data_IF_780037758183
#
_entry.id   IF_780037758183
#
_cell.length_a   1.000
_cell.length_b   1.000
_cell.length_c   1.000
_cell.angle_alpha   90.00
_cell.angle_beta   90.00
_cell.angle_gamma   90.00
#
_symmetry.space_group_name_H-M   'P 1'
#
loop_
_entity.id
_entity.type
_entity.pdbx_description
1 polymer ?
#
# COMPACT_ATOMS: atom_id res chain seq x y z
N UNK A 1 -5.26 11.46 -41.14
CA UNK A 1 -4.31 10.41 -40.21
C UNK A 1 -5.13 10.22 -38.99
N UNK A 2 -4.73 9.15 -38.46
CA UNK A 2 -5.40 9.16 -36.85
C UNK A 2 -4.17 9.71 -36.27
N UNK A 3 -3.94 10.40 -35.39
CA UNK A 3 -2.94 10.72 -34.04
C UNK A 3 -2.91 9.58 -33.25
N UNK A 4 -2.09 9.22 -32.76
CA UNK A 4 -1.80 7.93 -31.72
C UNK A 4 -0.60 8.71 -30.89
N UNK A 5 -1.26 8.41 -29.57
CA UNK A 5 -0.66 8.95 -28.38
C UNK A 5 0.29 8.29 -27.70
N UNK A 6 1.51 7.91 -27.20
CA UNK A 6 2.93 7.05 -26.70
C UNK A 6 3.01 8.06 -25.66
N UNK A 7 3.77 6.88 -24.54
CA UNK A 7 4.64 7.51 -23.60
C UNK A 7 6.39 7.56 -24.56
N UNK A 8 6.52 8.73 -24.71
CA UNK A 8 7.94 9.42 -24.64
C UNK A 8 7.65 9.79 -26.25
N UNK A 9 8.55 9.82 -27.03
CA UNK A 9 8.65 10.28 -28.21
C UNK A 9 9.51 9.37 -29.40
N UNK A 10 9.12 8.64 -30.48
CA UNK A 10 10.12 7.97 -31.42
C UNK A 10 11.14 8.98 -31.81
N UNK A 11 12.64 8.38 -31.56
CA UNK A 11 13.74 8.77 -31.92
C UNK A 11 13.78 9.10 -33.48
N UNK A 12 13.46 8.31 -34.01
CA UNK A 12 13.77 8.13 -35.82
C UNK A 12 12.66 7.17 -35.84
N UNK A 13 12.99 7.08 -37.70
CA UNK A 13 11.99 5.89 -38.42
C UNK A 13 13.01 5.55 -39.68
N UNK A 14 12.80 3.94 -39.25
CA UNK A 14 13.97 3.56 -40.62
C UNK A 14 12.45 3.40 -41.64
N UNK A 15 13.03 3.71 -43.14
CA UNK A 15 12.11 3.59 -44.23
C UNK A 15 12.79 1.85 -44.79
N UNK A 16 11.58 0.97 -44.67
CA UNK A 16 12.24 -0.18 -45.46
C UNK A 16 12.12 0.03 -47.33
N UNK A 17 11.78 0.82 -47.67
CA UNK A 17 11.94 1.30 -49.36
C UNK A 17 13.20 1.60 -49.75
N UNK A 18 13.35 3.09 -48.48
CA UNK A 18 14.78 3.60 -48.60
C UNK A 18 15.84 2.90 -48.66
N UNK A 19 16.14 2.20 -47.59
CA UNK A 19 16.97 1.76 -46.74
C UNK A 19 17.67 2.53 -45.80
N UNK A 20 16.80 3.74 -45.84
CA UNK A 20 17.40 4.81 -44.93
C UNK A 20 16.80 4.82 -43.84
N UNK A 21 17.89 5.29 -42.67
CA UNK A 21 16.99 5.50 -41.29
C UNK A 21 17.42 7.12 -40.99
N UNK A 22 16.02 7.59 -40.53
CA UNK A 22 15.76 8.90 -40.50
C UNK A 22 15.93 9.21 -39.07
N UNK A 23 16.31 10.39 -37.95
CA UNK A 23 15.93 10.82 -36.82
C UNK A 23 15.11 12.07 -36.90
N UNK A 24 14.43 12.06 -35.64
CA UNK A 24 13.58 12.96 -35.27
C UNK A 24 14.76 13.98 -34.18
N UNK A 25 15.02 14.96 -34.84
CA UNK A 25 15.83 15.92 -34.15
C UNK A 25 14.70 17.51 -34.09
N UNK A 26 13.28 17.62 -34.22
CA UNK A 26 12.60 18.93 -34.35
C UNK A 26 11.73 18.02 -33.32
N UNK A 27 11.34 18.42 -32.68
CA UNK A 27 10.43 18.65 -31.44
C UNK A 27 9.23 20.07 -31.05
N UNK A 28 8.14 19.73 -31.46
CA UNK A 28 6.86 20.69 -31.11
C UNK A 28 6.64 20.00 -30.55
N UNK A 29 6.55 21.08 -28.76
CA UNK A 29 6.24 21.00 -28.01
C UNK A 29 4.28 22.52 -27.51
N UNK A 30 3.98 21.41 -27.61
CA UNK A 30 2.15 21.53 -27.68
C UNK A 30 1.90 21.99 -25.99
N UNK A 31 2.14 23.01 -25.84
CA UNK A 31 1.91 23.13 -23.96
C UNK A 31 0.18 23.96 -23.74
N UNK A 32 -0.93 22.91 -23.40
CA UNK A 32 -2.25 23.20 -22.94
C UNK A 32 -1.89 23.90 -21.62
N UNK A 33 -3.04 24.87 -21.72
CA UNK A 33 -2.84 26.25 -20.62
C UNK A 33 -4.47 26.39 -20.52
N UNK A 34 -5.06 26.17 -19.03
CA UNK A 34 -6.16 26.28 -18.60
C UNK A 34 -5.99 27.83 -17.82
N UNK A 35 -7.20 28.28 -18.34
CA UNK A 35 -7.79 29.72 -17.30
C UNK A 35 -8.77 29.82 -16.12
N UNK A 36 -7.43 29.74 -15.26
CA UNK A 36 -8.62 29.79 -13.75
C UNK A 36 -9.18 31.19 -13.53
N UNK A 37 -8.93 31.97 -13.47
CA UNK A 37 -9.06 33.55 -13.37
C UNK A 37 -8.69 34.61 -14.63
N UNK A 38 -9.07 35.86 -14.23
CA UNK A 38 -8.69 36.46 -15.40
C UNK A 38 -7.09 37.28 -15.94
N UNK A 39 -6.25 36.47 -14.89
CA UNK A 39 -4.85 36.75 -14.62
C UNK A 39 -3.87 35.85 -14.61
N UNK A 40 -4.82 34.49 -13.95
CA UNK A 40 -4.14 33.29 -13.61
C UNK A 40 -4.35 31.94 -14.77
N UNK A 41 -2.85 31.51 -15.46
CA UNK A 41 -3.22 30.95 -16.19
C UNK A 41 -2.17 29.23 -15.49
N UNK A 42 -2.74 28.00 -16.12
CA UNK A 42 -2.31 26.78 -15.34
C UNK A 42 -1.93 26.26 -16.55
N UNK A 43 -0.56 25.54 -16.27
CA UNK A 43 0.00 24.24 -17.34
C UNK A 43 -1.09 23.14 -16.96
N UNK A 44 -1.72 22.60 -17.91
CA UNK A 44 -2.88 21.22 -17.71
C UNK A 44 -2.25 20.25 -18.14
N UNK A 45 -1.21 20.42 -19.16
CA UNK A 45 -0.88 19.06 -20.16
C UNK A 45 0.29 19.54 -21.15
N UNK A 46 0.72 18.75 -21.96
CA UNK A 46 1.84 19.05 -23.08
C UNK A 46 1.51 17.29 -24.01
N UNK A 47 1.72 17.93 -24.99
CA UNK A 47 2.25 16.98 -25.75
C UNK A 47 3.93 17.47 -26.84
N UNK A 48 4.12 16.24 -27.26
CA UNK A 48 4.95 16.29 -28.20
C UNK A 48 4.96 15.60 -29.54
N UNK A 49 4.92 16.74 -31.04
CA UNK A 49 5.45 16.13 -31.95
C UNK A 49 6.79 16.02 -32.43
N UNK A 50 7.01 14.74 -32.84
CA UNK A 50 8.58 14.61 -33.39
C UNK A 50 8.58 15.01 -34.80
N UNK A 51 9.45 15.69 -35.23
CA UNK A 51 9.41 15.78 -36.76
C UNK A 51 11.10 15.32 -37.04
N UNK A 52 11.41 15.20 -38.35
CA UNK A 52 12.76 14.91 -38.92
C UNK A 52 13.41 16.34 -40.10
N UNK A 53 14.19 17.07 -39.72
CA UNK A 53 14.52 18.10 -40.66
C UNK A 53 15.55 18.06 -40.82
N UNK A 54 16.24 18.04 -42.02
CA UNK A 54 17.54 18.42 -42.59
C UNK A 54 18.13 19.25 -42.04
N UNK A 55 19.14 18.79 -41.33
CA UNK A 55 20.17 20.05 -40.30
C UNK A 55 20.25 21.06 -41.50
N UNK A 56 20.75 21.34 -42.55
CA UNK A 56 20.93 21.97 -43.61
C UNK A 56 20.04 23.42 -43.82
N UNK A 57 18.84 22.93 -43.27
CA UNK A 57 17.54 23.74 -43.28
C UNK A 57 17.74 24.50 -41.96
N UNK A 58 17.84 24.39 -41.43
CA UNK A 58 18.15 24.80 -39.73
C UNK A 58 19.42 26.34 -40.00
N UNK A 59 18.68 27.31 -39.72
CA UNK A 59 19.68 28.45 -39.37
C UNK A 59 20.06 29.05 -38.07
N UNK A 60 20.97 28.82 -37.47
CA UNK A 60 21.13 29.60 -35.72
C UNK A 60 21.41 30.95 -35.89
N UNK A 61 20.14 31.94 -35.44
CA UNK A 61 20.14 32.92 -35.01
C UNK A 61 21.03 33.24 -33.33
N UNK A 62 21.62 34.48 -33.48
CA UNK A 62 21.92 35.15 -32.41
C UNK A 62 21.03 34.95 -31.20
N UNK A 63 21.50 34.43 -30.08
CA UNK A 63 20.21 34.53 -28.62
C UNK A 63 19.69 33.00 -28.57
N UNK A 64 20.17 32.41 -29.53
CA UNK A 64 19.41 30.72 -29.16
C UNK A 64 18.23 30.50 -29.67
N UNK A 65 17.57 31.35 -30.44
CA UNK A 65 16.73 31.27 -31.98
C UNK A 65 17.08 30.43 -32.97
N UNK A 66 16.23 29.43 -33.52
CA UNK A 66 16.86 29.23 -34.91
C UNK A 66 15.44 29.50 -35.68
N UNK A 67 16.05 29.60 -37.30
CA UNK A 67 15.07 29.64 -38.39
C UNK A 67 14.82 28.44 -39.20
N UNK A 68 13.63 27.71 -39.30
CA UNK A 68 13.86 26.77 -40.48
C UNK A 68 13.44 26.93 -41.59
N UNK A 69 14.03 26.79 -42.76
CA UNK A 69 13.90 27.36 -44.20
C UNK A 69 12.83 26.33 -44.63
N UNK A 70 11.89 26.71 -45.34
CA UNK A 70 10.60 26.17 -46.06
C UNK A 70 11.72 25.02 -47.33
N UNK A 71 11.07 24.04 -47.24
CA UNK A 71 11.27 22.49 -48.56
C UNK A 71 10.49 21.52 -48.04
N UNK A 72 11.71 20.41 -48.68
CA UNK A 72 11.10 18.98 -48.30
C UNK A 72 12.77 18.51 -48.10
N UNK A 73 12.82 17.49 -46.90
CA UNK A 73 14.09 16.93 -46.73
C UNK A 73 14.09 16.23 -44.70
N UNK A 74 14.51 15.11 -45.05
CA UNK A 74 14.41 14.65 -43.54
C UNK A 74 15.76 14.37 -43.00
N UNK A 75 15.94 14.22 -41.95
CA UNK A 75 17.35 13.68 -41.14
C UNK A 75 18.02 12.55 -41.63
N UNK A 76 18.48 12.22 -42.27
CA UNK A 76 19.45 10.78 -42.74
C UNK A 76 20.46 11.11 -41.60
N UNK A 77 20.48 9.83 -41.07
CA UNK A 77 21.68 8.82 -40.21
C UNK A 77 22.91 8.42 -41.39
N UNK A 78 23.81 8.21 -41.61
CA UNK A 78 24.83 7.46 -41.62
C UNK A 78 25.09 6.27 -40.83
N UNK A 79 24.77 5.08 -40.83
CA UNK A 79 24.91 3.99 -39.72
C UNK A 79 26.67 4.15 -39.81
N UNK A 80 27.48 4.30 -40.51
CA UNK A 80 29.27 3.81 -40.67
C UNK A 80 30.18 4.66 -40.36
N UNK A 81 29.37 5.98 -39.62
CA UNK A 81 30.22 6.98 -39.14
C UNK A 81 29.90 8.24 -38.79
N UNK A 82 30.95 8.85 -37.98
CA UNK A 82 29.72 10.13 -37.15
C UNK A 82 28.69 11.18 -38.16
N UNK A 83 27.75 11.29 -37.32
CA UNK A 83 26.90 11.77 -37.45
C UNK A 83 26.69 13.22 -36.31
N UNK A 84 26.81 14.93 -36.78
CA UNK A 84 26.25 15.83 -36.45
C UNK A 84 24.80 16.39 -36.92
N UNK A 85 24.31 15.93 -36.06
CA UNK A 85 22.72 16.39 -35.70
C UNK A 85 22.44 17.62 -34.74
N UNK A 86 22.11 18.56 -35.27
CA UNK A 86 21.52 19.54 -34.83
C UNK A 86 19.70 19.29 -34.61
N UNK A 87 19.30 19.57 -32.97
CA UNK A 87 18.50 19.25 -32.38
C UNK A 87 18.04 20.58 -32.00
N UNK A 88 16.59 20.69 -32.30
CA UNK A 88 15.33 22.06 -32.48
C UNK A 88 14.58 21.61 -31.71
N UNK A 89 13.85 22.71 -31.15
CA UNK A 89 12.33 22.66 -30.47
C UNK A 89 11.44 23.85 -31.03
N UNK A 90 10.49 23.87 -31.26
CA UNK A 90 9.28 24.90 -31.01
C UNK A 90 8.36 24.67 -29.74
N UNK A 91 7.56 25.38 -29.16
CA UNK A 91 6.84 25.87 -27.98
C UNK A 91 5.86 26.84 -28.30
N UNK A 92 4.11 25.73 -29.02
CA UNK A 92 2.96 25.99 -29.34
C UNK A 92 2.46 25.81 -28.02
N UNK A 93 1.97 27.10 -27.43
CA UNK A 93 0.74 27.52 -26.21
C UNK A 93 -0.89 27.47 -26.86
N UNK A 94 -1.50 26.41 -26.07
CA UNK A 94 -2.91 26.06 -26.88
C UNK A 94 -4.43 26.28 -25.67
N UNK A 95 -4.98 27.04 -25.50
CA UNK A 95 -6.27 26.72 -24.72
C UNK A 95 -6.89 25.16 -24.55
N UNK A 96 -6.99 25.37 -23.19
CA UNK A 96 -7.61 23.72 -22.78
C UNK A 96 -8.89 23.99 -21.70
N UNK A 97 -10.07 22.84 -21.64
CA UNK A 97 -10.95 23.14 -21.30
C UNK A 97 -10.76 22.33 -19.68
N UNK A 98 -9.86 21.66 -20.12
CA UNK A 98 -9.21 20.54 -18.53
C UNK A 98 -9.16 21.43 -17.55
N UNK A 99 -9.91 21.17 -16.40
CA UNK A 99 -9.34 21.51 -14.78
C UNK A 99 -8.07 21.46 -14.54
N UNK A 100 -7.26 21.92 -13.59
CA UNK A 100 -6.23 21.72 -13.18
C UNK A 100 -6.62 20.04 -12.28
N UNK A 101 -7.53 19.97 -11.53
CA UNK A 101 -7.83 18.92 -10.82
C UNK A 101 -7.85 17.51 -11.49
N UNK A 102 -8.26 17.84 -13.03
CA UNK A 102 -8.47 16.24 -13.44
C UNK A 102 -7.81 16.19 -14.44
N UNK A 103 -6.08 16.69 -14.68
CA UNK A 103 -5.25 16.99 -15.54
C UNK A 103 -4.57 15.54 -15.89
N UNK A 104 -4.48 14.60 -14.63
CA UNK A 104 -4.00 13.51 -14.80
C UNK A 104 -5.08 12.51 -15.37
N UNK A 105 -6.36 13.00 -15.93
CA UNK A 105 -7.62 11.84 -16.00
C UNK A 105 -6.85 11.27 -17.24
N UNK A 106 -6.56 12.05 -18.51
CA UNK A 106 -6.21 11.99 -19.46
C UNK A 106 -4.63 10.75 -19.73
N UNK A 107 -3.46 11.13 -18.23
CA UNK A 107 -2.39 9.98 -18.35
C UNK A 107 -2.60 8.78 -17.29
N UNK A 108 -4.19 9.18 -16.83
CA UNK A 108 -4.33 7.88 -15.68
C UNK A 108 -5.60 6.72 -16.90
N UNK A 109 -6.31 7.72 -18.14
CA UNK A 109 -7.14 6.72 -18.69
C UNK A 109 -6.46 5.54 -19.20
N UNK A 110 -6.20 4.22 -18.19
CA UNK A 110 -5.66 3.40 -19.00
C UNK A 110 -6.63 2.43 -20.08
N UNK A 111 -5.81 2.58 -21.04
CA UNK A 111 -6.31 2.01 -22.17
C UNK A 111 -6.96 0.54 -22.54
N UNK A 112 -6.09 -0.64 -21.47
CA UNK A 112 -6.45 -1.68 -21.13
C UNK A 112 -7.56 -1.94 -19.78
N UNK A 113 -8.19 -1.22 -19.42
CA UNK A 113 -9.70 -1.24 -18.00
C UNK A 113 -10.11 -2.74 -18.51
N UNK A 114 -10.54 -3.53 -19.42
CA UNK A 114 -10.95 -4.62 -20.38
C UNK A 114 -9.99 -5.97 -19.72
N UNK A 115 -8.41 -5.98 -19.67
CA UNK A 115 -8.02 -6.96 -18.95
C UNK A 115 -7.95 -7.02 -17.75
N UNK A 116 -7.66 -5.47 -16.96
CA UNK A 116 -7.62 -5.65 -15.18
C UNK A 116 -8.79 -6.25 -14.79
N UNK A 117 -9.91 -5.74 -15.14
CA UNK A 117 -11.20 -6.01 -14.75
C UNK A 117 -11.72 -7.59 -14.77
N UNK A 118 -11.13 -8.05 -15.96
CA UNK A 118 -11.49 -9.81 -16.02
C UNK A 118 -10.35 -10.36 -15.49
N UNK A 119 -9.31 -9.75 -14.52
CA UNK A 119 -8.14 -10.05 -13.97
C UNK A 119 -8.82 -10.63 -12.38
N UNK A 120 -9.35 -9.07 -12.19
CA UNK A 120 -10.12 -9.40 -10.75
C UNK A 120 -11.50 -10.05 -10.65
N UNK A 121 -12.55 -10.25 -11.99
CA UNK A 121 -13.48 -11.06 -11.58
C UNK A 121 -12.84 -12.60 -11.83
N UNK A 122 -11.86 -13.36 -12.08
CA UNK A 122 -11.66 -14.32 -11.94
C UNK A 122 -10.49 -14.63 -10.90
N UNK A 123 -9.77 -13.49 -10.14
CA UNK A 123 -9.56 -13.93 -9.10
C UNK A 123 -10.36 -13.81 -7.76
N UNK A 124 -11.60 -13.57 -8.33
CA UNK A 124 -12.42 -13.60 -6.79
C UNK A 124 -13.30 -14.65 -6.82
N UNK A 125 -13.67 -15.10 -8.26
CA UNK A 125 -14.05 -16.81 -8.21
C UNK A 125 -13.38 -17.40 -7.82
N UNK A 126 -12.15 -17.45 -8.28
CA UNK A 126 -10.82 -18.23 -7.82
C UNK A 126 -10.79 -18.78 -5.93
N UNK A 127 -10.77 -17.43 -5.29
CA UNK A 127 -10.47 -17.54 -4.42
C UNK A 127 -12.18 -17.69 -3.16
N UNK A 128 -13.51 -17.20 -3.89
CA UNK A 128 -14.28 -17.75 -3.12
C UNK A 128 -14.47 -19.27 -3.64
N UNK A 129 -13.92 -20.12 -4.95
CA UNK A 129 -13.99 -21.43 -4.95
C UNK A 129 -13.28 -22.03 -4.23
N UNK A 130 -11.89 -21.51 -3.96
CA UNK A 130 -10.63 -22.41 -3.20
C UNK A 130 -11.77 -22.21 -1.47
N UNK A 131 -11.88 -20.96 -1.08
CA UNK A 131 -12.76 -20.91 0.06
C UNK A 131 -14.09 -21.82 0.50
N UNK A 132 -14.77 -22.35 -0.82
CA UNK A 132 -15.93 -23.32 -0.80
C UNK A 132 -15.07 -24.44 0.04
N UNK A 133 -14.52 -25.01 -1.41
CA UNK A 133 -13.67 -26.09 -1.31
C UNK A 133 -13.14 -26.59 0.49
N UNK A 134 -12.54 -25.57 0.77
CA UNK A 134 -12.12 -25.46 1.96
C UNK A 134 -13.23 -25.52 3.52
N UNK A 135 -13.83 -24.84 2.74
CA UNK A 135 -15.19 -24.92 3.97
C UNK A 135 -15.71 -25.86 3.85
N UNK A 136 -16.26 -26.82 2.68
CA UNK A 136 -16.71 -27.63 2.68
C UNK A 136 -15.47 -28.80 3.16
N UNK A 137 -14.62 -28.91 3.23
CA UNK A 137 -13.36 -30.11 3.62
C UNK A 137 -13.79 -29.33 5.18
N UNK A 138 -13.44 -28.33 5.88
CA UNK A 138 -13.68 -28.20 6.82
C UNK A 138 -14.73 -28.63 7.84
N UNK A 139 -16.16 -28.29 7.38
CA UNK A 139 -17.40 -28.80 7.74
C UNK A 139 -17.46 -30.43 7.64
N UNK A 140 -17.08 -31.28 6.50
CA UNK A 140 -17.06 -32.66 6.48
C UNK A 140 -16.15 -33.15 7.18
N UNK A 141 -15.38 -32.59 7.66
CA UNK A 141 -14.28 -33.31 8.58
C UNK A 141 -14.93 -32.48 10.33
N UNK A 142 -15.23 -31.50 10.55
CA UNK A 142 -15.73 -31.26 11.66
C UNK A 142 -17.21 -32.58 12.13
N UNK A 143 -17.38 -32.06 10.88
CA UNK A 143 -19.04 -33.39 10.87
C UNK A 143 -18.32 -34.55 11.45
N UNK A 144 -17.72 -34.93 10.47
CA UNK A 144 -17.19 -36.75 10.93
C UNK A 144 -16.71 -36.91 12.57
N UNK A 145 -15.57 -35.76 12.60
CA UNK A 145 -15.24 -35.94 13.72
C UNK A 145 -15.97 -35.71 15.24
N UNK A 146 -16.82 -34.94 15.17
CA UNK A 146 -18.22 -34.80 15.81
C UNK A 146 -19.34 -36.25 16.29
N UNK A 147 -19.11 -37.10 14.92
CA UNK A 147 -20.23 -37.83 14.57
C UNK A 147 -19.29 -39.24 15.36
N UNK A 148 -17.77 -39.45 15.23
CA UNK A 148 -17.04 -40.26 15.93
C UNK A 148 -17.33 -39.85 17.42
N UNK A 149 -16.96 -38.89 17.96
CA UNK A 149 -17.03 -38.29 19.23
C UNK A 149 -18.10 -38.89 19.99
N UNK A 150 -19.46 -38.31 19.46
CA UNK A 150 -20.91 -38.58 20.12
C UNK A 150 -21.05 -40.04 19.74
N UNK A 151 -20.36 -41.19 19.26
CA UNK A 151 -20.66 -42.71 19.30
C UNK A 151 -19.32 -43.10 20.33
N UNK A 152 -18.18 -42.65 20.59
CA UNK A 152 -17.45 -42.84 21.49
C UNK A 152 -17.45 -42.39 22.96
N UNK A 153 -18.47 -41.58 23.03
CA UNK A 153 -19.01 -41.06 24.38
C UNK A 153 -19.84 -42.09 24.51
N UNK A 154 -20.14 -42.53 24.30
CA UNK A 154 -21.30 -43.89 24.35
C UNK A 154 -20.62 -45.04 25.53
N UNK A 155 -18.85 -45.32 25.57
CA UNK A 155 -18.07 -46.20 25.95
C UNK A 155 -17.18 -45.39 26.59
N UNK A 156 -17.83 -45.59 27.81
CA UNK A 156 -16.88 -44.25 29.11
C UNK A 156 -15.59 -44.92 29.47
N UNK A 157 -14.60 -45.32 28.74
CA UNK A 157 -13.89 -46.04 28.85
C UNK A 157 -12.19 -45.51 27.76
N UNK A 158 -13.09 -44.67 27.03
CA UNK A 158 -11.90 -43.79 26.56
C UNK A 158 -11.37 -42.60 26.76
N UNK A 159 -9.68 -42.58 26.83
CA UNK A 159 -9.41 -41.15 27.38
C UNK A 159 -9.57 -39.66 26.75
N UNK A 160 -9.88 -38.78 26.67
CA UNK A 160 -10.00 -37.73 26.72
C UNK A 160 -9.03 -37.07 25.69
N UNK A 161 -9.24 -37.13 23.57
CA UNK A 161 -8.16 -36.79 22.86
C UNK A 161 -8.62 -35.31 22.35
N UNK A 162 -7.78 -34.66 21.78
CA UNK A 162 -7.52 -33.41 20.95
C UNK A 162 -7.93 -32.34 21.70
N UNK A 163 -9.43 -31.43 21.06
CA UNK A 163 -10.03 -30.58 21.54
C UNK A 163 -10.23 -30.66 23.02
N UNK A 164 -11.22 -31.87 23.00
CA UNK A 164 -11.67 -31.36 24.80
C UNK A 164 -10.89 -31.70 25.74
N UNK A 165 -9.34 -32.13 25.75
CA UNK A 165 -7.87 -31.79 26.27
C UNK A 165 -7.82 -30.54 26.60
N UNK A 166 -7.80 -29.78 25.77
CA UNK A 166 -7.65 -27.93 25.74
C UNK A 166 -8.85 -27.18 26.09
N UNK A 167 -10.22 -27.47 25.79
CA UNK A 167 -11.10 -27.02 25.36
C UNK A 167 -12.01 -26.13 27.20
N UNK A 168 -11.12 -26.84 28.13
CA UNK A 168 -11.52 -25.73 29.39
C UNK A 168 -10.23 -25.23 29.79
N UNK A 169 -9.09 -24.80 28.95
CA UNK A 169 -7.91 -24.07 29.10
C UNK A 169 -7.67 -23.26 27.94
N UNK A 170 -8.25 -23.28 26.79
CA UNK A 170 -8.06 -22.25 26.07
C UNK A 170 -8.31 -20.61 26.11
N UNK A 171 -9.23 -20.87 27.40
CA UNK A 171 -10.32 -19.23 27.52
C UNK A 171 -9.19 -19.15 28.74
N UNK A 172 -8.53 -19.45 29.07
CA UNK A 172 -7.76 -19.54 30.71
C UNK A 172 -6.74 -18.11 29.86
N UNK A 173 -6.54 -17.29 30.64
CA UNK A 173 -5.70 -16.17 31.25
C UNK A 173 -4.42 -16.55 30.59
N UNK A 174 -3.59 -16.12 29.24
CA UNK A 174 -2.42 -16.46 28.82
C UNK A 174 -1.30 -15.89 29.92
N UNK A 175 -0.18 -16.15 29.97
CA UNK A 175 1.16 -15.48 30.44
C UNK A 175 1.37 -14.28 30.16
N UNK A 176 1.26 -13.53 28.61
CA UNK A 176 1.12 -12.50 27.96
C UNK A 176 0.45 -12.09 27.86
N UNK A 177 -0.79 -11.55 28.79
CA UNK A 177 -1.94 -10.63 28.25
C UNK A 177 -1.94 -9.63 27.99
N UNK A 178 -0.54 -8.89 28.30
CA UNK A 178 -0.29 -7.09 27.97
C UNK A 178 0.07 -7.21 26.53
N UNK A 179 0.22 -7.88 26.11
CA UNK A 179 1.19 -8.15 24.52
C UNK A 179 0.12 -8.62 23.93
N UNK A 180 -0.60 -9.73 24.03
CA UNK A 180 -1.91 -10.09 23.20
C UNK A 180 -2.65 -8.99 23.20
N UNK A 181 -3.24 -8.45 24.21
CA UNK A 181 -4.20 -7.40 24.05
C UNK A 181 -3.75 -6.34 23.05
N UNK A 182 -2.38 -5.77 23.79
CA UNK A 182 -1.94 -4.55 22.80
C UNK A 182 -1.66 -5.04 21.47
N UNK A 183 -1.34 -6.29 20.99
CA UNK A 183 -1.26 -6.63 19.89
C UNK A 183 -2.27 -6.67 18.69
N UNK A 184 -3.62 -6.87 19.57
CA UNK A 184 -4.77 -7.30 19.09
C UNK A 184 -5.90 -5.93 18.48
N UNK A 185 -5.34 -4.79 19.67
CA UNK A 185 -5.48 -3.61 19.48
C UNK A 185 -5.28 -2.56 18.39
N UNK A 186 -3.60 -2.92 18.43
CA UNK A 186 -3.32 -2.22 16.96
C UNK A 186 -3.10 -2.84 15.46
N UNK A 187 -3.68 -4.69 15.79
CA UNK A 187 -4.19 -5.26 14.51
C UNK A 187 -5.54 -4.26 13.99
N UNK A 188 -6.32 -4.15 14.78
CA UNK A 188 -7.99 -4.00 14.71
C UNK A 188 -7.74 -1.73 14.43
N UNK A 189 -6.56 -1.22 14.39
CA UNK A 189 -6.36 -0.10 14.67
C UNK A 189 -5.90 -0.01 13.28
N UNK A 190 -5.04 -1.14 12.34
CA UNK A 190 -4.35 -0.93 11.06
C UNK A 190 -5.61 -1.55 10.00
N UNK A 191 -6.41 -2.27 10.10
CA UNK A 191 -7.23 -3.05 9.73
C UNK A 191 -8.54 -2.05 9.38
N UNK A 192 -8.93 -0.78 10.50
CA UNK A 192 -10.12 -0.19 10.38
C UNK A 192 -9.22 1.06 9.65
N UNK A 193 -8.06 1.84 10.15
CA UNK A 193 -7.59 2.87 8.92
C UNK A 193 -7.05 2.22 7.71
N UNK A 194 -6.66 1.30 7.11
CA UNK A 194 -6.68 0.77 5.81
C UNK A 194 -7.87 0.33 5.25
N UNK A 195 -8.70 -0.12 5.59
CA UNK A 195 -10.15 -0.21 5.11
C UNK A 195 -10.71 1.41 4.90
N UNK A 196 -10.82 1.93 5.56
CA UNK A 196 -11.21 3.76 5.62
C UNK A 196 -10.35 4.51 3.92
N UNK A 197 -8.70 4.29 4.18
CA UNK A 197 -8.17 4.58 3.45
C UNK A 197 -8.45 4.16 2.35
N UNK A 198 -9.05 2.25 1.83
CA UNK A 198 -9.25 2.09 0.66
C UNK A 198 -10.39 2.67 0.31
N UNK A 199 -11.74 2.75 0.81
CA UNK A 199 -12.98 3.57 0.81
C UNK A 199 -12.85 5.11 0.27
N UNK A 200 -12.12 5.89 0.64
CA UNK A 200 -11.64 7.39 0.57
C UNK A 200 -10.63 7.23 -0.89
N UNK A 201 -9.63 5.85 -1.61
CA UNK A 201 -9.08 6.02 -2.43
C UNK A 201 -10.29 5.47 -3.70
N UNK A 202 -11.24 4.36 -3.09
CA UNK A 202 -12.03 4.28 -4.10
C UNK A 202 -13.14 5.30 -4.44
N UNK A 203 -13.48 5.98 -3.99
CA UNK A 203 -14.21 7.21 -4.23
C UNK A 203 -13.57 8.47 -5.13
N UNK A 204 -12.54 8.05 -5.24
CA UNK A 204 -11.31 9.36 -5.72
C UNK A 204 -10.96 10.61 -4.80
N UNK A 205 -11.18 10.74 -3.75
CA UNK A 205 -10.77 11.70 -3.23
C UNK A 205 -9.28 11.68 -2.56
N UNK A 206 -8.82 10.80 -2.44
CA UNK A 206 -7.27 10.64 -2.55
C UNK A 206 -6.97 10.48 -4.00
N UNK A 207 -5.66 11.11 -4.74
CA UNK A 207 -5.65 11.47 -6.12
C UNK A 207 -4.38 10.55 -6.17
N UNK A 208 -3.90 9.99 -6.90
CA UNK A 208 -2.30 9.80 -7.20
C UNK A 208 -1.39 10.96 -7.23
N UNK A 209 -2.10 11.93 -7.98
CA UNK A 209 -1.63 13.06 -8.22
C UNK A 209 -0.85 13.73 -7.25
N UNK A 210 -1.52 13.92 -6.08
CA UNK A 210 -1.14 14.65 -5.09
C UNK A 210 -0.15 13.81 -3.99
N UNK A 211 1.44 14.16 -4.32
CA UNK A 211 2.20 13.51 -3.50
C UNK A 211 2.05 13.30 -2.36
N UNK A 212 2.78 12.36 -1.70
CA UNK A 212 2.51 12.05 -0.24
C UNK A 212 1.22 12.40 0.49
N UNK A 213 -0.23 12.63 0.06
CA UNK A 213 -1.37 12.96 0.58
C UNK A 213 -2.19 11.32 1.28
N UNK A 214 -2.02 10.58 0.25
CA UNK A 214 -2.28 9.54 0.88
C UNK A 214 -1.70 8.92 1.75
N UNK A 215 -0.52 9.11 2.09
CA UNK A 215 0.67 8.74 3.00
C UNK A 215 0.26 9.55 4.49
N UNK A 216 -0.17 10.68 3.94
CA UNK A 216 -0.37 12.26 5.26
C UNK A 216 -1.89 11.97 5.50
N UNK A 217 -2.92 11.34 4.97
CA UNK A 217 -4.56 10.60 5.17
C UNK A 217 -4.67 9.72 6.15
N UNK A 218 -3.00 8.42 5.84
CA UNK A 218 -3.28 7.38 6.37
C UNK A 218 -2.75 7.59 7.69
N UNK A 219 -1.99 8.53 7.83
CA UNK A 219 -0.78 8.87 9.17
C UNK A 219 -2.39 9.54 10.04
N UNK A 220 -3.20 10.79 9.78
CA UNK A 220 -3.75 11.11 10.12
C UNK A 220 -5.06 10.31 10.77
N UNK A 221 -5.63 9.39 9.75
CA UNK A 221 -6.47 7.81 10.27
C UNK A 221 -5.75 6.85 11.31
N UNK A 222 -4.78 6.67 11.16
CA UNK A 222 -4.28 6.29 12.05
C UNK A 222 -4.08 6.33 13.42
N UNK A 223 -3.92 7.98 13.44
CA UNK A 223 -3.86 8.59 15.03
C UNK A 223 -5.20 8.77 15.15
N UNK A 224 -6.08 9.35 14.84
CA UNK A 224 -7.91 8.92 15.17
C UNK A 224 -8.62 7.60 15.39
N UNK A 225 -7.78 6.20 14.57
CA UNK A 225 -8.06 5.24 15.28
C UNK A 225 -7.27 4.56 16.38
N UNK A 226 -6.58 5.07 17.14
CA UNK A 226 -6.26 4.65 17.99
C UNK A 226 -6.99 4.65 19.40
N UNK A 227 -8.29 5.65 19.31
CA UNK A 227 -9.31 5.46 20.39
C UNK A 227 -10.31 3.96 20.28
N UNK A 228 -10.18 3.68 18.80
CA UNK A 228 -11.05 2.25 19.10
C UNK A 228 -9.72 0.92 18.95
N UNK A 229 -8.50 1.34 18.65
CA UNK A 229 -7.41 0.50 19.40
C UNK A 229 -7.47 0.52 20.76
N UNK A 230 -7.80 1.63 21.71
CA UNK A 230 -7.53 1.15 23.14
C UNK A 230 -9.41 0.63 23.39
N UNK A 231 -10.39 0.73 23.08
CA UNK A 231 -11.16 0.43 22.96
C UNK A 231 -11.39 -0.86 23.28
N UNK A 232 -11.09 -1.73 21.98
CA UNK A 232 -11.10 -3.10 21.89
C UNK A 232 -10.22 -3.54 22.36
N UNK A 233 -8.49 -3.05 22.36
CA UNK A 233 -7.49 -3.90 23.24
C UNK A 233 -7.88 -3.64 24.90
N UNK A 234 -8.69 -2.67 25.33
CA UNK A 234 -9.04 -2.77 26.86
C UNK A 234 -10.04 -3.39 27.59
N UNK A 235 -11.48 -4.08 26.37
CA UNK A 235 -12.29 -4.96 26.61
C UNK A 235 -11.63 -6.83 26.54
N UNK A 236 -10.75 -6.30 25.42
CA UNK A 236 -10.10 -8.11 25.39
C UNK A 236 -9.40 -8.03 26.81
N UNK A 237 -8.73 -7.25 26.88
CA UNK A 237 -7.50 -7.09 28.48
C UNK A 237 -8.29 -7.25 29.81
N UNK A 238 -9.70 -6.46 29.90
CA UNK A 238 -10.85 -7.42 30.74
C UNK A 238 -11.43 -8.55 31.11
N UNK A 239 -11.42 -8.92 30.00
CA UNK A 239 -11.67 -10.42 29.52
C UNK A 239 -10.93 -11.88 30.16
N UNK A 240 -9.75 -11.51 29.69
CA UNK A 240 -8.42 -12.42 29.96
C UNK A 240 -8.01 -11.83 31.50
N UNK A 241 -8.99 -11.02 32.03
CA UNK A 241 -8.95 -11.30 33.56
C UNK A 241 -7.38 -10.24 33.80
N UNK A 242 -7.00 -9.02 33.58
CA UNK A 242 -5.81 -8.27 33.33
C UNK A 242 -6.23 -7.33 34.52
N UNK A 243 -4.77 -7.26 35.62
CA UNK A 243 -4.87 -6.00 37.13
C UNK A 243 -4.63 -4.79 35.92
N UNK A 244 -2.96 -4.72 35.89
CA UNK A 244 -2.82 -3.72 35.56
C UNK A 244 -3.31 -2.72 33.95
N UNK A 245 -3.95 -2.62 33.72
CA UNK A 245 -4.50 -1.62 32.72
C UNK A 245 -3.93 -0.37 31.97
N UNK A 246 -3.21 0.39 33.53
CA UNK A 246 -2.51 1.29 32.87
C UNK A 246 -1.22 0.98 32.00
N UNK A 247 -0.39 0.11 32.18
CA UNK A 247 0.49 -0.62 31.92
C UNK A 247 0.18 -1.15 30.31
N UNK A 248 -0.81 -1.84 30.12
CA UNK A 248 -1.33 -1.95 28.93
C UNK A 248 -1.68 -1.20 27.80
N UNK A 249 -2.42 -0.36 28.77
CA UNK A 249 -2.96 0.82 27.88
C UNK A 249 -1.43 1.74 27.03
N UNK A 250 -0.56 2.08 27.92
CA UNK A 250 0.48 2.51 27.26
C UNK A 250 1.09 1.49 26.21
N UNK A 251 1.42 0.64 26.59
CA UNK A 251 1.85 -0.72 25.86
C UNK A 251 1.09 -0.74 24.93
N UNK A 252 -0.12 -0.79 24.32
CA UNK A 252 -0.78 -0.43 23.20
C UNK A 252 -0.91 0.54 22.64
N UNK A 253 -0.38 1.78 22.58
CA UNK A 253 -0.31 2.86 22.56
C UNK A 253 1.25 2.90 21.58
N UNK A 254 2.04 1.69 22.57
CA UNK A 254 3.55 2.57 22.36
C UNK A 254 4.54 1.15 21.20
N UNK A 255 4.00 -0.01 21.75
CA UNK A 255 4.19 -1.54 20.85
C UNK A 255 4.65 -1.18 19.52
N UNK A 256 3.35 -1.46 18.83
CA UNK A 256 3.60 -0.98 17.19
C UNK A 256 4.19 0.09 16.44
N UNK A 257 3.81 1.18 17.12
CA UNK A 257 4.59 2.63 16.31
C UNK A 257 6.13 2.45 17.01
N UNK A 258 6.18 2.29 18.20
CA UNK A 258 8.06 2.00 18.34
C UNK A 258 8.88 1.08 17.69
N UNK A 259 8.65 -0.40 17.39
CA UNK A 259 8.78 -0.86 15.98
C UNK A 259 9.09 -0.21 14.54
N UNK A 260 7.55 0.35 14.31
CA UNK A 260 7.87 0.66 12.80
C UNK A 260 8.77 1.88 13.04
N UNK A 261 9.24 2.71 13.70
CA UNK A 261 9.77 3.85 14.34
C UNK A 261 11.08 3.76 14.13
N UNK A 262 11.67 2.32 14.78
CA UNK A 262 13.07 1.34 14.99
C UNK A 262 13.67 1.07 13.76
N UNK A 263 12.30 0.54 12.96
CA UNK A 263 12.75 0.30 11.83
C UNK A 263 13.30 1.04 10.50
N UNK A 264 11.98 2.69 10.33
CA UNK A 264 12.22 3.18 9.19
C UNK A 264 13.08 4.05 9.78
N UNK A 265 13.68 4.38 11.14
CA UNK A 265 15.08 5.14 11.74
C UNK A 265 16.01 4.25 11.22
N UNK A 266 16.32 3.09 11.44
CA UNK A 266 17.24 2.16 11.14
C UNK A 266 17.55 1.91 9.44
N UNK A 267 16.54 1.83 8.86
CA UNK A 267 16.89 2.62 7.00
C UNK A 267 16.79 3.90 6.89
N UNK A 268 16.03 4.57 7.63
CA UNK A 268 16.78 6.24 7.41
C UNK A 268 18.25 6.48 7.51
N UNK A 269 18.89 6.07 8.41
CA UNK A 269 20.33 5.83 8.72
C UNK A 269 21.38 5.16 7.11
N UNK A 270 20.63 4.73 6.66
CA UNK A 270 21.30 3.91 5.41
C UNK A 270 21.34 5.02 4.06
N UNK A 271 19.62 5.89 3.95
CA UNK A 271 19.00 6.27 2.73
C UNK A 271 19.87 7.80 3.24
N UNK A 272 20.62 7.86 3.94
CA UNK A 272 21.28 9.73 4.58
C UNK A 272 22.81 9.06 4.23
N UNK A 273 23.20 8.80 4.67
CA UNK A 273 24.22 7.67 4.13
C UNK A 273 24.74 7.70 2.52
N UNK A 274 23.83 7.31 1.95
CA UNK A 274 23.61 7.66 -0.14
C UNK A 274 23.75 8.81 -0.25
N UNK A 275 23.26 10.30 0.58
CA UNK A 275 22.23 10.94 0.37
C UNK A 275 21.14 11.58 -1.01
N UNK A 276 20.54 10.24 -0.36
CA UNK A 276 19.61 10.24 -1.58
C UNK A 276 18.67 11.39 -0.77
N UNK A 277 17.77 12.41 -2.24
CA UNK A 277 16.81 12.70 -1.86
C UNK A 277 14.99 12.14 -1.33
N UNK A 278 15.42 10.83 -0.64
CA UNK A 278 14.18 10.24 -0.26
C UNK A 278 14.37 9.77 1.55
N UNK A 279 15.61 10.58 1.98
CA UNK A 279 15.79 10.17 3.33
C UNK A 279 14.63 11.35 3.64
N UNK A 280 13.68 10.99 4.90
CA UNK A 280 12.59 11.43 5.98
C UNK A 280 13.50 12.32 6.47
N UNK A 281 13.75 13.86 6.29
CA UNK A 281 13.84 15.32 7.12
C UNK A 281 14.04 15.05 8.74
N UNK A 282 14.98 15.20 9.49
CA UNK A 282 14.84 15.08 10.99
C UNK A 282 13.68 16.16 11.34
N UNK A 283 12.74 16.79 10.89
CA UNK A 283 11.96 18.04 11.30
C UNK A 283 10.50 17.29 11.09
N UNK A 284 10.48 16.16 10.08
CA UNK A 284 9.49 15.32 9.99
C UNK A 284 9.33 14.47 10.81
N UNK A 285 10.24 13.76 11.53
CA UNK A 285 10.45 12.67 12.36
C UNK A 285 10.41 12.99 13.51
N UNK A 286 10.23 14.35 13.95
CA UNK A 286 9.69 15.14 15.23
C UNK A 286 8.15 15.48 14.86
N UNK A 287 8.00 15.89 13.73
CA UNK A 287 6.16 16.04 13.79
C UNK A 287 5.41 14.85 13.79
N UNK A 288 6.34 13.59 13.00
CA UNK A 288 5.29 12.61 13.70
C UNK A 288 5.51 11.76 14.95
N UNK A 289 6.53 11.98 15.58
CA UNK A 289 6.80 11.74 17.07
C UNK A 289 5.98 12.61 18.04
N UNK A 290 5.60 13.92 17.74
CA UNK A 290 4.93 14.79 18.16
C UNK A 290 3.63 14.53 17.88
N UNK A 291 2.95 13.91 16.69
CA UNK A 291 2.01 13.17 16.58
C UNK A 291 1.75 12.56 17.60
N UNK A 292 2.07 11.44 17.65
CA UNK A 292 2.42 10.55 18.10
C UNK A 292 2.23 10.55 19.52
N UNK A 293 2.73 10.92 20.50
CA UNK A 293 2.62 10.92 21.35
C UNK A 293 1.77 12.17 22.04
N UNK A 294 1.47 13.33 21.55
CA UNK A 294 0.64 14.24 21.82
C UNK A 294 -0.99 14.04 21.34
N UNK A 295 -1.05 12.93 20.47
CA UNK A 295 -2.75 12.77 19.88
C UNK A 295 -3.00 11.43 20.43
N UNK A 296 -1.98 10.42 19.67
CA UNK A 296 -2.35 9.24 19.25
C UNK A 296 -2.22 8.42 21.17
N UNK A 297 -1.30 8.61 21.37
CA UNK A 297 -1.42 7.60 22.61
C UNK A 297 -2.29 7.99 24.03
N UNK A 298 -2.51 9.89 24.46
CA UNK A 298 -3.75 10.08 24.79
C UNK A 298 -5.06 9.27 24.39
N UNK A 299 -5.33 9.33 22.90
CA UNK A 299 -6.73 9.02 22.40
C UNK A 299 -6.42 7.40 22.50
N UNK A 300 -5.55 6.76 22.61
CA UNK A 300 -5.36 5.25 23.22
C UNK A 300 -5.85 4.78 24.16
N UNK A 301 -4.84 5.70 25.57
CA UNK A 301 -5.60 5.79 26.64
C UNK A 301 -6.89 6.15 26.62
N UNK A 302 -7.54 6.52 25.97
CA UNK A 302 -9.02 7.38 26.48
C UNK A 302 -9.95 5.72 25.98
N UNK A 303 -9.30 5.40 24.48
CA UNK A 303 -10.28 4.61 24.76
C UNK A 303 -9.90 3.03 25.40
N UNK A 304 -8.92 2.88 25.50
CA UNK A 304 -8.77 1.90 26.73
C UNK A 304 -9.47 1.97 27.74
N UNK A 305 -9.39 3.04 28.65
CA UNK A 305 -10.21 3.53 29.20
C UNK A 305 -11.71 3.10 29.58
N UNK A 306 -12.10 3.75 28.13
CA UNK A 306 -13.87 2.85 28.55
C UNK A 306 -14.28 1.73 27.63
N UNK A 307 -12.99 0.92 27.21
CA UNK A 307 -12.74 -0.67 26.75
C UNK A 307 -13.30 -1.20 28.34
N UNK A 308 -12.11 -0.85 28.96
CA UNK A 308 -12.18 -1.75 30.19
C UNK A 308 -12.89 -1.33 31.27
N UNK A 309 -14.10 -0.40 31.31
CA UNK A 309 -15.32 -0.01 31.81
C UNK A 309 -16.41 -1.06 31.10
N UNK A 310 -16.37 -1.31 29.81
CA UNK A 310 -17.39 -1.98 29.34
C UNK A 310 -17.37 -3.95 29.64
N UNK A 311 -18.66 -4.70 29.49
CA UNK A 311 -18.62 -6.08 30.06
C UNK A 311 -17.72 -6.80 29.12
N UNK A 312 -17.27 -7.53 29.85
CA UNK A 312 -16.25 -8.83 28.96
C UNK A 312 -16.88 -9.42 28.08
N UNK A 313 -16.18 -9.74 26.87
CA UNK A 313 -16.66 -10.77 26.20
C UNK A 313 -16.89 -12.47 26.85
N UNK A 314 -18.27 -13.32 26.19
CA UNK A 314 -18.81 -14.34 27.09
C UNK A 314 -18.19 -15.48 26.63
N UNK A 315 -17.05 -16.05 27.37
CA UNK A 315 -16.61 -17.36 26.80
C UNK A 315 -17.58 -18.53 26.56
N UNK A 316 -17.30 -19.47 25.35
CA UNK A 316 -18.36 -20.42 25.42
C UNK A 316 -18.18 -21.07 26.28
N UNK A 317 -17.27 -21.41 26.69
CA UNK A 317 -17.04 -22.71 28.10
C UNK A 317 -16.56 -22.12 28.89
N UNK A 318 -16.78 -23.16 31.06
CA UNK A 318 -16.17 -22.38 31.92
C UNK A 318 -14.35 -22.88 31.58
N UNK A 319 -13.51 -22.12 32.07
CA UNK A 319 -11.94 -22.74 31.90
C UNK A 319 -11.76 -23.66 33.84
N UNK A 320 -10.81 -24.66 33.55
CA UNK A 320 -10.30 -25.51 34.89
C UNK A 320 -9.85 -24.69 35.30
N UNK A 321 -9.73 -24.40 36.59
CA UNK A 321 -8.27 -23.60 37.81
C UNK A 321 -7.27 -24.23 37.77
N UNK A 322 -6.95 -25.71 37.64
CA UNK A 322 -5.74 -25.86 37.35
C UNK A 322 -5.19 -26.45 36.32
N UNK A 323 -4.00 -25.86 35.45
CA UNK A 323 -3.52 -26.45 34.39
C UNK A 323 -2.91 -27.83 33.93
N UNK A 324 -3.93 -28.13 32.87
CA UNK A 324 -3.54 -29.88 32.77
C UNK A 324 -1.94 -29.67 32.46
N UNK A 325 -1.18 -30.43 32.77
CA UNK A 325 -0.21 -30.92 32.64
C UNK A 325 0.25 -31.53 31.41
N UNK A 326 0.87 -30.30 30.39
CA UNK A 326 1.58 -31.16 29.52
C UNK A 326 2.91 -31.61 29.37
N UNK A 327 2.89 -32.51 28.31
CA UNK A 327 4.14 -33.32 28.40
C UNK A 327 5.13 -32.52 27.51
N UNK A 328 6.54 -32.86 28.06
CA UNK A 328 7.36 -32.31 27.45
C UNK A 328 8.10 -32.34 25.97
N UNK A 329 8.56 -31.22 25.46
CA UNK A 329 7.74 -31.23 23.57
C UNK A 329 9.37 -31.85 23.43
N UNK A 330 9.13 -32.36 22.31
CA UNK A 330 10.84 -32.95 21.71
C UNK A 330 11.34 -31.94 21.23
N UNK A 331 12.79 -32.24 21.28
CA UNK A 331 13.08 -30.80 20.53
C UNK A 331 13.44 -30.46 19.58
N UNK A 332 13.05 -31.45 18.16
CA UNK A 332 12.42 -30.88 16.86
C UNK A 332 11.69 -30.34 16.42
N UNK A 333 10.36 -30.74 17.80
CA UNK A 333 9.43 -29.53 17.56
C UNK A 333 9.02 -27.98 18.17
N UNK A 334 10.41 -27.41 18.64
CA UNK A 334 10.38 -26.88 19.42
C UNK A 334 10.16 -25.27 18.34
N UNK A 335 9.64 -24.44 18.43
CA UNK A 335 8.99 -23.45 17.46
C UNK A 335 10.17 -22.92 16.51
N UNK A 336 11.19 -22.89 17.09
CA UNK A 336 12.57 -21.87 17.04
C UNK A 336 13.02 -22.85 15.63
N UNK A 337 12.94 -24.19 16.05
CA UNK A 337 13.66 -25.57 14.78
C UNK A 337 12.75 -25.38 13.62
N UNK A 338 11.16 -25.62 14.39
CA UNK A 338 10.53 -25.57 13.21
C UNK A 338 10.04 -24.34 12.48
N UNK A 339 10.41 -23.27 12.67
CA UNK A 339 10.83 -21.68 12.30
C UNK A 339 12.12 -21.50 10.96
N UNK A 340 12.87 -22.13 11.26
CA UNK A 340 14.42 -22.43 11.00
C UNK A 340 13.99 -23.14 9.72
N UNK A 341 13.37 -24.43 9.62
CA UNK A 341 13.08 -25.21 8.70
C UNK A 341 12.14 -25.01 8.18
N UNK A 342 11.24 -24.36 8.46
CA UNK A 342 9.85 -24.49 7.29
C UNK A 342 10.23 -22.75 6.52
N UNK A 343 11.97 -22.55 6.86
CA UNK A 343 11.96 -21.20 5.32
C UNK A 343 11.24 -19.49 5.89
N UNK A 344 10.63 -19.56 7.05
CA UNK A 344 9.33 -18.12 6.88
C UNK A 344 9.75 -17.82 8.21
#
# INVERSE_FOLDING_TARGET
>A
QATFYEHGYRLGNHMKQSKETYLNNHLIIRLFYHKESENGYRVVGFEVEPKSIDSKRITAEEGGKCSIQSGEGMQAINPAGENTVTMTYEVEWAPSDTRWASRWDTYLAMTDVQIHWFSLINSVIVVFFLAGILSMIIIKTLRRDIARYNKEDADDSIEETGWKLVHGDVFRPPRGKNYLAALVGSGIQILMMSFIVIVFAALGMLSPASRGALVTAACFLYVFMGLIAGYFSGRLYKTIKGSNWKRTAALTATLYPSIVCGVSLFLNFFIWGKRSSGAVPFSTMISILAMWLGISFPLVCIGFFFGYRKQPYEQPVRTNQIPKQVPEQQWFMHPVINIAIAGK
#
